data_IF_344385570568
#
_entry.id   IF_344385570568
#
_cell.length_a   1.000
_cell.length_b   1.000
_cell.length_c   1.000
_cell.angle_alpha   90.00
_cell.angle_beta   90.00
_cell.angle_gamma   90.00
#
_symmetry.space_group_name_H-M   'P 1'
#
loop_
_entity.id
_entity.type
_entity.pdbx_description
1 polymer ?
#
# COMPACT_ATOMS: atom_id res chain seq x y z
N UNK A 1 32.89 16.53 -35.91
CA UNK A 1 33.07 16.28 -34.32
C UNK A 1 33.00 14.82 -34.41
N UNK A 2 34.07 14.31 -34.48
CA UNK A 2 33.98 12.44 -34.05
C UNK A 2 33.56 12.19 -32.51
N UNK A 3 31.84 11.88 -32.40
CA UNK A 3 31.56 11.33 -31.11
C UNK A 3 32.43 9.97 -30.67
N UNK A 4 33.32 10.48 -29.92
CA UNK A 4 34.13 9.39 -29.27
C UNK A 4 33.04 8.33 -28.56
N UNK A 5 33.49 7.09 -28.69
CA UNK A 5 32.81 5.77 -28.35
C UNK A 5 32.56 5.82 -26.96
N UNK A 6 31.87 5.35 -26.62
CA UNK A 6 31.45 5.53 -25.13
C UNK A 6 32.09 3.98 -24.90
N UNK A 7 33.14 4.38 -23.84
CA UNK A 7 34.02 3.09 -23.31
C UNK A 7 33.51 2.24 -22.62
N UNK A 8 32.50 1.46 -22.58
CA UNK A 8 31.93 0.10 -22.19
C UNK A 8 32.50 -0.39 -20.77
N UNK A 9 32.30 -0.10 -19.92
CA UNK A 9 32.87 -1.06 -18.54
C UNK A 9 31.86 -2.04 -18.96
N UNK A 10 32.30 -3.31 -18.27
CA UNK A 10 31.84 -4.35 -17.73
C UNK A 10 30.43 -4.56 -16.43
N UNK A 11 30.55 -3.10 -16.21
CA UNK A 11 29.70 -3.04 -15.60
C UNK A 11 27.75 -3.80 -15.84
N UNK A 12 27.26 -4.25 -14.57
CA UNK A 12 25.80 -4.16 -15.19
C UNK A 12 24.98 -3.67 -13.71
N UNK A 13 23.60 -3.22 -14.64
CA UNK A 13 22.77 -3.30 -13.17
C UNK A 13 21.44 -3.81 -12.92
N UNK A 14 21.23 -4.84 -11.86
CA UNK A 14 19.47 -5.36 -12.09
C UNK A 14 18.91 -4.30 -11.17
N UNK A 15 17.69 -4.30 -12.04
CA UNK A 15 16.71 -3.57 -11.49
C UNK A 15 15.39 -4.20 -10.89
N UNK A 16 14.95 -3.98 -9.82
CA UNK A 16 13.88 -4.93 -9.31
C UNK A 16 13.08 -4.43 -9.25
N UNK A 17 11.28 -4.32 -9.69
CA UNK A 17 10.39 -3.45 -8.78
C UNK A 17 9.36 -4.48 -7.84
N UNK A 18 9.11 -4.01 -6.95
CA UNK A 18 8.38 -5.07 -5.62
C UNK A 18 7.28 -4.01 -5.43
N UNK A 19 6.34 -4.58 -4.77
CA UNK A 19 4.94 -3.34 -4.36
C UNK A 19 4.46 -3.11 -4.95
N UNK A 20 4.22 -2.91 -6.28
CA UNK A 20 3.57 -2.07 -7.50
C UNK A 20 1.73 -2.10 -6.94
N UNK A 21 1.44 -0.55 -6.97
CA UNK A 21 0.09 -0.26 -6.67
C UNK A 21 -0.39 0.55 -7.65
N UNK A 22 -1.51 0.91 -7.41
CA UNK A 22 -1.81 2.18 -8.61
C UNK A 22 -1.30 3.73 -8.40
N UNK A 23 -0.83 3.58 -7.47
CA UNK A 23 0.08 5.16 -7.06
C UNK A 23 1.39 5.09 -6.47
N UNK A 24 1.96 3.60 -6.29
CA UNK A 24 3.19 3.56 -5.68
C UNK A 24 3.89 2.33 -6.31
N UNK A 25 5.19 2.09 -5.86
CA UNK A 25 5.80 0.70 -6.31
C UNK A 25 7.12 1.33 -5.63
N UNK A 26 8.01 0.48 -4.85
CA UNK A 26 9.47 0.01 -4.68
C UNK A 26 10.38 -0.03 -5.94
N UNK A 27 11.72 0.59 -6.43
CA UNK A 27 12.06 0.62 -7.48
C UNK A 27 13.47 -0.01 -6.61
N UNK A 28 14.13 -0.69 -6.98
CA UNK A 28 15.18 -1.30 -6.07
C UNK A 28 16.59 -1.26 -7.28
N UNK A 29 17.96 -0.83 -7.27
CA UNK A 29 18.51 -0.86 -8.66
C UNK A 29 20.03 -1.41 -7.68
N UNK A 30 21.13 -2.51 -8.33
CA UNK A 30 22.40 -3.25 -8.10
C UNK A 30 22.78 -3.12 -8.50
N UNK A 31 23.95 -2.37 -8.59
CA UNK A 31 25.35 -2.44 -9.51
C UNK A 31 26.17 -3.69 -9.26
N UNK A 32 26.75 -4.44 -10.28
CA UNK A 32 27.27 -5.83 -10.13
C UNK A 32 28.98 -5.56 -9.31
N UNK A 33 29.37 -4.30 -9.73
CA UNK A 33 30.64 -3.47 -9.32
C UNK A 33 30.11 -2.74 -7.81
N UNK A 34 30.42 -3.20 -6.61
CA UNK A 34 29.74 -2.33 -5.37
C UNK A 34 30.19 -1.06 -5.43
N UNK A 35 31.43 -0.71 -6.04
CA UNK A 35 32.19 0.61 -5.90
C UNK A 35 31.94 1.65 -7.18
N UNK A 36 30.83 0.70 -8.29
CA UNK A 36 30.74 1.02 -9.65
C UNK A 36 29.35 2.48 -9.18
N UNK A 37 29.80 3.79 -10.35
CA UNK A 37 28.85 4.78 -10.14
C UNK A 37 27.64 4.38 -11.07
N UNK A 38 26.65 4.94 -10.69
CA UNK A 38 25.31 4.88 -11.55
C UNK A 38 24.45 5.91 -11.58
N UNK A 39 23.58 6.28 -12.60
CA UNK A 39 22.70 7.07 -12.69
C UNK A 39 21.52 6.47 -12.71
N UNK A 40 20.37 6.80 -12.19
CA UNK A 40 19.17 6.20 -12.17
C UNK A 40 17.86 7.22 -12.51
N UNK A 41 17.02 6.77 -12.89
CA UNK A 41 15.60 7.22 -12.82
C UNK A 41 14.16 6.58 -13.54
N UNK A 42 13.14 7.11 -12.72
CA UNK A 42 11.78 6.57 -13.13
C UNK A 42 11.34 6.94 -14.66
N UNK A 43 10.59 6.77 -15.37
CA UNK A 43 9.66 7.67 -16.33
C UNK A 43 8.87 6.72 -16.89
N UNK A 44 6.80 7.23 -17.40
CA UNK A 44 6.29 6.56 -17.93
C UNK A 44 6.47 6.76 -19.44
N UNK A 45 6.42 4.88 -19.90
CA UNK A 45 6.94 4.49 -20.98
C UNK A 45 6.79 5.47 -22.03
N UNK A 46 5.88 5.83 -22.19
CA UNK A 46 5.53 6.35 -23.45
C UNK A 46 6.86 8.18 -23.26
N UNK A 47 6.77 8.46 -22.68
CA UNK A 47 7.65 9.43 -22.22
C UNK A 47 9.35 8.91 -22.78
N UNK A 48 9.70 7.50 -22.43
CA UNK A 48 10.67 7.26 -22.66
C UNK A 48 10.85 6.92 -23.81
N UNK A 49 9.87 6.41 -24.41
CA UNK A 49 9.67 5.77 -25.88
C UNK A 49 10.01 7.12 -26.77
N UNK A 50 9.40 8.24 -26.32
CA UNK A 50 9.73 9.69 -27.37
C UNK A 50 11.21 9.91 -27.26
N UNK A 51 12.27 9.34 -26.62
CA UNK A 51 13.50 9.71 -26.88
C UNK A 51 14.13 8.96 -27.78
N UNK A 52 14.15 8.20 -28.42
CA UNK A 52 14.26 7.46 -29.75
C UNK A 52 14.03 6.05 -29.15
N UNK A 53 15.11 5.27 -30.33
CA UNK A 53 15.33 3.56 -30.55
C UNK A 53 16.25 3.42 -29.82
N UNK A 54 17.51 4.60 -30.14
CA UNK A 54 18.61 3.58 -29.75
C UNK A 54 18.99 4.43 -28.18
N UNK A 55 20.36 3.83 -27.79
CA UNK A 55 20.58 4.41 -26.33
C UNK A 55 21.26 5.78 -26.61
N UNK A 56 22.20 5.48 -27.72
CA UNK A 56 22.69 7.15 -28.24
C UNK A 56 21.63 8.42 -28.43
N UNK A 57 20.97 8.38 -28.84
CA UNK A 57 19.65 8.78 -28.94
C UNK A 57 19.11 9.49 -27.69
N UNK A 58 18.53 8.45 -26.91
CA UNK A 58 18.13 8.35 -25.48
C UNK A 58 19.32 9.23 -24.51
N UNK A 59 20.63 8.71 -24.27
CA UNK A 59 21.88 9.63 -24.05
C UNK A 59 21.74 10.81 -24.40
N UNK A 60 21.76 11.86 -25.37
CA UNK A 60 21.27 12.89 -25.89
C UNK A 60 20.57 13.39 -25.07
N UNK A 61 18.98 12.94 -25.51
CA UNK A 61 17.77 13.72 -24.73
C UNK A 61 18.10 13.64 -23.37
N UNK A 62 18.74 12.76 -22.74
CA UNK A 62 18.77 12.53 -20.85
C UNK A 62 19.60 14.03 -20.56
N UNK A 63 20.62 14.24 -20.98
CA UNK A 63 21.85 14.95 -21.17
C UNK A 63 21.54 16.46 -21.36
N UNK A 64 20.36 16.54 -22.22
CA UNK A 64 19.61 17.86 -22.45
C UNK A 64 18.89 18.38 -21.52
N UNK A 65 18.05 17.45 -21.28
CA UNK A 65 16.47 17.74 -20.63
C UNK A 65 16.35 17.18 -18.69
N UNK A 66 17.27 16.34 -18.82
CA UNK A 66 17.75 16.01 -17.27
C UNK A 66 18.92 16.17 -16.51
N UNK A 67 18.53 15.91 -14.97
CA UNK A 67 19.77 15.69 -14.09
C UNK A 67 18.96 14.54 -13.08
N UNK A 68 19.69 13.49 -13.83
CA UNK A 68 19.69 11.74 -12.59
C UNK A 68 19.92 12.00 -11.29
N UNK A 69 19.90 11.40 -10.62
CA UNK A 69 19.92 11.12 -9.00
C UNK A 69 21.24 9.85 -9.50
N UNK A 70 22.18 10.41 -8.75
CA UNK A 70 23.78 9.18 -8.78
C UNK A 70 23.54 8.55 -7.46
N UNK A 71 23.72 7.27 -8.13
CA UNK A 71 24.26 6.25 -6.60
C UNK A 71 25.57 5.47 -6.80
N UNK A 72 25.85 4.51 -5.57
CA UNK A 72 27.04 3.78 -5.92
C UNK A 72 26.32 2.32 -5.70
N UNK A 73 26.80 1.62 -6.14
CA UNK A 73 26.71 -0.35 -5.77
C UNK A 73 25.55 -0.14 -5.52
N UNK A 74 24.67 0.00 -4.56
CA UNK A 74 22.96 -0.19 -4.77
C UNK A 74 22.29 0.94 -3.99
N UNK A 75 20.91 1.42 -3.78
CA UNK A 75 19.85 2.14 -3.85
C UNK A 75 18.69 1.60 -4.48
N UNK A 76 17.88 2.33 -3.43
CA UNK A 76 16.42 2.04 -3.70
C UNK A 76 15.49 3.16 -3.68
N UNK A 77 13.89 3.25 -4.40
CA UNK A 77 13.41 4.35 -4.30
C UNK A 77 12.41 4.28 -4.32
N UNK A 78 11.22 4.41 -2.67
CA UNK A 78 9.84 4.39 -3.12
C UNK A 78 9.00 5.75 -3.83
N UNK A 79 8.50 4.67 -5.03
CA UNK A 79 7.57 5.60 -5.69
C UNK A 79 6.15 5.87 -5.65
N UNK A 80 5.51 7.08 -5.55
CA UNK A 80 4.46 7.93 -4.79
C UNK A 80 3.88 8.50 -6.09
N UNK A 81 2.52 8.88 -6.37
CA UNK A 81 1.83 9.75 -7.33
C UNK A 81 2.15 9.16 -8.76
N UNK A 82 2.45 7.98 -8.86
CA UNK A 82 2.18 7.13 -10.31
C UNK A 82 0.54 7.38 -10.76
N UNK A 83 0.72 7.67 -11.63
CA UNK A 83 -0.94 6.99 -12.54
C UNK A 83 -1.30 5.69 -12.43
N UNK A 84 -2.62 5.09 -12.26
CA UNK A 84 -3.11 3.87 -12.14
C UNK A 84 -3.38 3.81 -13.87
N UNK A 85 -2.80 2.45 -13.49
CA UNK A 85 -3.14 1.99 -15.14
C UNK A 85 -2.09 1.86 -15.78
N UNK A 86 -1.17 2.23 -15.40
CA UNK A 86 -0.02 3.20 -16.08
C UNK A 86 1.20 2.39 -16.65
N UNK A 87 2.05 1.99 -17.59
CA UNK A 87 3.23 1.19 -17.89
C UNK A 87 4.50 2.56 -17.67
N UNK A 88 5.44 2.24 -16.66
CA UNK A 88 6.57 2.80 -16.46
C UNK A 88 7.64 2.13 -16.69
N UNK A 89 9.19 3.16 -16.83
CA UNK A 89 10.41 2.23 -17.61
C UNK A 89 11.53 2.42 -15.89
N UNK A 90 11.79 1.93 -15.27
CA UNK A 90 12.83 2.09 -14.34
C UNK A 90 14.06 1.72 -14.89
N UNK A 91 15.27 2.69 -15.25
CA UNK A 91 16.06 2.51 -15.67
C UNK A 91 17.28 2.99 -14.78
N UNK A 92 18.76 2.96 -15.30
CA UNK A 92 20.03 2.78 -14.75
C UNK A 92 21.00 2.78 -16.00
N UNK A 93 22.39 3.77 -15.52
CA UNK A 93 23.32 3.47 -16.48
C UNK A 93 24.63 3.73 -15.75
N UNK A 94 25.74 3.12 -16.12
CA UNK A 94 26.70 3.46 -15.10
C UNK A 94 27.34 4.48 -15.97
N UNK A 95 28.65 5.09 -14.81
CA UNK A 95 28.84 6.24 -14.67
C UNK A 95 30.55 6.24 -14.56
N UNK A 96 31.41 6.92 -15.78
CA UNK A 96 32.56 7.55 -15.34
C UNK A 96 32.58 9.05 -15.34
N UNK A 97 32.95 9.50 -13.70
CA UNK A 97 32.41 10.89 -13.93
C UNK A 97 31.03 11.24 -14.10
N UNK A 98 30.75 11.97 -15.02
CA UNK A 98 30.06 12.44 -15.81
C UNK A 98 29.49 12.11 -16.92
N UNK A 99 30.29 10.77 -17.36
CA UNK A 99 30.32 10.47 -18.91
C UNK A 99 29.37 8.96 -18.29
N UNK A 100 28.75 8.55 -18.94
CA UNK A 100 27.73 7.39 -19.48
C UNK A 100 28.60 6.10 -20.03
N UNK A 101 29.28 4.82 -18.86
CA UNK A 101 30.06 4.34 -19.41
C UNK A 101 29.44 2.92 -19.57
N UNK A 102 27.96 2.57 -19.66
CA UNK A 102 27.21 1.20 -19.69
C UNK A 102 26.09 2.20 -20.84
N UNK A 103 25.76 0.62 -21.45
CA UNK A 103 24.34 1.08 -21.92
C UNK A 103 23.24 1.17 -20.86
N UNK A 104 21.72 1.04 -21.29
CA UNK A 104 20.96 1.71 -20.27
C UNK A 104 20.20 0.05 -20.09
N UNK A 105 20.51 0.18 -19.00
CA UNK A 105 19.22 -0.90 -18.28
C UNK A 105 18.33 -0.69 -18.03
N UNK A 106 17.17 -1.35 -18.05
CA UNK A 106 15.41 -0.89 -18.21
C UNK A 106 15.33 -2.22 -17.33
N UNK A 107 13.66 -1.64 -17.04
CA UNK A 107 12.92 -2.94 -16.35
C UNK A 107 11.30 -2.33 -16.67
N UNK A 108 10.49 -2.80 -17.49
CA UNK A 108 9.24 -2.44 -17.34
C UNK A 108 8.55 -2.82 -16.50
N UNK A 109 7.23 -1.77 -15.93
CA UNK A 109 6.26 -2.38 -14.54
C UNK A 109 5.14 -1.75 -15.28
N UNK A 110 3.77 -2.10 -15.03
CA UNK A 110 2.74 -1.66 -15.25
C UNK A 110 1.96 -1.20 -13.97
N UNK A 111 1.76 -0.16 -13.36
CA UNK A 111 0.46 0.05 -11.89
C UNK A 111 -0.47 -0.57 -12.16
N UNK A 112 -1.34 -1.31 -10.80
CA UNK A 112 -2.50 -1.56 -10.69
C UNK A 112 -3.55 -0.70 -10.83
N UNK A 113 -4.29 -1.08 -11.68
CA UNK A 113 -6.01 -0.19 -11.88
C UNK A 113 -6.59 -0.31 -10.93
N UNK A 114 -6.54 1.94 -10.67
CA UNK A 114 -7.94 2.29 -9.49
C UNK A 114 -9.13 1.95 -10.08
N UNK A 115 -9.68 0.45 -9.86
CA UNK A 115 -10.80 0.32 -10.59
C UNK A 115 -11.67 0.45 -9.09
N UNK A 116 -12.04 1.74 -8.75
CA UNK A 116 -13.50 2.00 -8.08
C UNK A 116 -14.81 0.86 -8.80
N UNK A 117 -14.86 -0.12 -7.44
CA UNK A 117 -16.02 -0.65 -7.70
C UNK A 117 -16.02 -2.74 -7.78
N UNK A 118 -14.92 -3.36 -7.63
CA UNK A 118 -14.78 -4.67 -7.40
C UNK A 118 -14.72 -5.27 -6.07
N UNK A 119 -14.52 -4.44 -4.90
CA UNK A 119 -14.28 -5.24 -3.48
C UNK A 119 -14.49 -3.51 -3.11
N UNK A 120 -15.64 -2.80 -2.92
CA UNK A 120 -15.73 -1.57 -1.97
C UNK A 120 -15.97 -2.14 -0.56
N UNK A 121 -15.15 -2.66 0.19
CA UNK A 121 -15.13 -3.12 1.52
C UNK A 121 -16.02 -1.85 2.62
N UNK A 122 -17.23 -1.94 2.94
CA UNK A 122 -17.82 -1.29 3.93
C UNK A 122 -17.85 -1.89 5.74
N UNK A 123 -17.51 -1.10 6.41
CA UNK A 123 -17.57 -1.97 7.78
C UNK A 123 -18.89 -0.75 8.80
N UNK A 124 -19.73 -1.40 9.08
CA UNK A 124 -20.79 -0.49 9.48
C UNK A 124 -21.41 -1.17 10.62
N UNK A 125 -22.09 -0.12 11.80
CA UNK A 125 -22.64 -0.59 12.80
C UNK A 125 -23.97 0.35 13.15
N UNK A 126 -24.34 0.17 14.20
CA UNK A 126 -25.53 0.62 14.34
C UNK A 126 -25.39 1.11 15.86
N UNK A 127 -25.22 0.37 17.06
CA UNK A 127 -25.25 0.28 18.14
C UNK A 127 -23.91 -0.29 18.89
N UNK A 128 -23.28 0.37 20.01
CA UNK A 128 -22.30 -0.42 20.70
C UNK A 128 -22.71 -0.62 22.35
N UNK A 129 -22.32 -1.99 22.75
CA UNK A 129 -22.72 -2.44 23.86
C UNK A 129 -21.61 -2.25 25.54
N UNK A 130 -21.69 -1.94 26.29
CA UNK A 130 -20.80 -2.43 26.86
C UNK A 130 -20.27 -3.93 27.76
N UNK A 131 -18.83 -4.23 27.20
CA UNK A 131 -18.67 -5.39 27.12
C UNK A 131 -18.72 -6.18 28.74
N UNK A 132 -18.44 -5.40 29.27
CA UNK A 132 -18.68 -6.04 30.77
C UNK A 132 -20.28 -6.81 31.37
N UNK A 133 -21.33 -5.67 30.82
CA UNK A 133 -22.63 -6.14 30.66
C UNK A 133 -22.92 -6.89 29.66
N UNK A 134 -22.45 -7.66 28.79
CA UNK A 134 -22.67 -8.51 27.27
C UNK A 134 -22.09 -9.61 28.01
N UNK A 135 -20.57 -9.43 29.05
CA UNK A 135 -19.97 -10.94 29.68
C UNK A 135 -21.21 -11.35 30.45
N UNK A 136 -21.96 -10.24 31.41
CA UNK A 136 -22.85 -10.93 32.57
C UNK A 136 -24.12 -11.66 31.53
N UNK A 137 -24.71 -11.09 30.72
CA UNK A 137 -26.15 -11.33 29.70
C UNK A 137 -25.49 -12.66 28.54
N UNK A 138 -24.24 -12.97 28.40
CA UNK A 138 -23.82 -13.96 27.45
C UNK A 138 -22.37 -14.41 28.10
N UNK A 139 -22.35 -15.18 29.13
CA UNK A 139 -21.16 -15.75 29.91
C UNK A 139 -20.53 -16.74 28.34
N UNK A 140 -21.66 -17.35 27.73
CA UNK A 140 -20.63 -18.37 26.85
C UNK A 140 -19.55 -17.40 25.71
N UNK A 141 -20.10 -16.26 25.70
CA UNK A 141 -19.20 -15.71 24.27
C UNK A 141 -18.35 -14.96 24.73
N UNK A 142 -18.58 -14.19 26.30
CA UNK A 142 -18.28 -12.70 26.67
C UNK A 142 -17.52 -12.88 27.71
N UNK A 143 -17.60 -13.97 28.43
CA UNK A 143 -17.38 -14.04 30.06
C UNK A 143 -16.07 -13.97 30.35
N UNK A 144 -15.15 -14.21 29.87
CA UNK A 144 -13.39 -13.80 29.92
C UNK A 144 -13.18 -12.40 30.44
N UNK A 145 -14.60 -11.53 29.90
CA UNK A 145 -14.75 -10.44 29.55
C UNK A 145 -15.22 -9.25 30.83
N UNK A 146 -16.05 -9.97 32.15
CA UNK A 146 -16.59 -9.45 33.31
C UNK A 146 -16.15 -8.66 33.64
N UNK A 147 -15.11 -8.05 33.79
CA UNK A 147 -14.38 -6.73 34.40
C UNK A 147 -13.94 -5.79 33.45
N UNK A 148 -14.53 -5.82 32.32
CA UNK A 148 -13.77 -4.67 31.22
C UNK A 148 -15.19 -3.56 30.98
N UNK A 149 -15.43 -3.09 32.06
CA UNK A 149 -16.66 -2.01 32.01
C UNK A 149 -16.11 -0.82 31.32
N UNK A 150 -14.91 -0.83 30.95
CA UNK A 150 -14.32 0.47 30.17
C UNK A 150 -14.61 -0.09 28.45
N UNK A 151 -14.83 -0.57 28.31
CA UNK A 151 -14.78 -1.18 26.57
C UNK A 151 -16.09 -1.43 26.24
N UNK A 152 -16.40 -0.96 25.21
CA UNK A 152 -17.61 -1.17 24.37
C UNK A 152 -17.37 -2.49 23.30
N UNK A 153 -18.31 -3.68 23.24
CA UNK A 153 -18.81 -4.23 22.37
C UNK A 153 -19.19 -3.79 21.34
N UNK A 154 -19.20 -3.68 19.82
CA UNK A 154 -19.07 -2.91 18.96
C UNK A 154 -19.37 -3.91 17.55
N UNK A 155 -20.89 -4.73 17.56
CA UNK A 155 -21.03 -5.79 16.43
C UNK A 155 -20.96 -5.29 14.87
N UNK A 156 -19.93 -5.46 14.07
CA UNK A 156 -19.99 -4.83 12.54
C UNK A 156 -20.02 -5.98 11.20
N UNK A 157 -21.00 -5.19 10.50
CA UNK A 157 -21.19 -5.40 9.62
C UNK A 157 -20.31 -5.60 8.66
N UNK A 158 -19.73 -6.36 7.58
CA UNK A 158 -19.47 -6.42 6.70
C UNK A 158 -19.65 -6.51 5.53
N UNK A 159 -19.51 -5.51 4.45
CA UNK A 159 -20.18 -5.76 3.31
C UNK A 159 -19.74 -5.25 1.77
N UNK A 160 -19.92 -5.30 0.93
CA UNK A 160 -18.79 -4.75 -0.71
C UNK A 160 -17.83 -5.67 -0.88
N UNK A 161 -17.61 -6.77 -0.37
CA UNK A 161 -16.93 -7.84 -0.44
C UNK A 161 -17.43 -9.25 -1.20
N UNK A 162 -16.77 -10.16 -1.74
CA UNK A 162 -16.74 -11.61 -1.42
C UNK A 162 -15.93 -12.56 -0.74
N UNK A 163 -16.60 -13.79 -0.77
CA UNK A 163 -15.81 -14.62 -0.13
C UNK A 163 -14.89 -15.01 -0.47
N UNK A 164 -14.33 -15.01 -1.50
CA UNK A 164 -12.89 -14.86 -2.65
C UNK A 164 -11.85 -13.64 -2.41
N UNK A 165 -12.18 -12.50 -1.58
CA UNK A 165 -11.60 -11.52 -1.28
C UNK A 165 -10.27 -11.61 -0.16
N UNK A 166 -9.48 -11.12 -0.34
CA UNK A 166 -8.71 -11.41 0.73
C UNK A 166 -8.87 -9.55 1.31
N UNK A 167 -9.45 -9.76 2.87
CA UNK A 167 -9.79 -8.51 3.64
C UNK A 167 -8.76 -8.19 4.10
N UNK A 168 -8.69 -6.71 4.59
CA UNK A 168 -7.17 -6.01 5.32
C UNK A 168 -8.03 -4.96 6.48
N UNK A 169 -7.93 -5.45 7.50
CA UNK A 169 -8.05 -3.65 8.42
C UNK A 169 -7.42 -3.53 9.38
N UNK A 170 -7.01 -2.57 9.83
CA UNK A 170 -6.55 -2.01 11.35
C UNK A 170 -7.20 -1.40 12.01
N UNK A 171 -6.94 -0.98 13.44
CA UNK A 171 -7.78 -0.22 14.12
C UNK A 171 -6.41 0.77 14.56
N UNK A 172 -6.52 1.92 14.96
CA UNK A 172 -4.74 2.72 14.72
C UNK A 172 -5.22 4.10 15.60
N UNK A 173 -4.49 4.10 16.26
CA UNK A 173 -4.37 5.95 17.16
C UNK A 173 -3.84 6.90 16.00
N UNK A 174 -3.59 6.40 14.60
CA UNK A 174 -2.70 7.22 13.70
C UNK A 174 -4.06 8.06 13.05
N UNK A 175 -3.89 9.09 12.93
CA UNK A 175 -5.08 9.83 12.59
C UNK A 175 -5.49 9.74 10.79
N UNK A 176 -6.57 10.15 10.26
CA UNK A 176 -6.72 9.84 8.87
C UNK A 176 -5.88 9.84 7.72
N UNK A 177 -5.44 11.23 8.22
CA UNK A 177 -4.59 11.74 7.24
C UNK A 177 -3.10 11.22 7.37
N UNK A 178 -2.95 10.92 8.25
CA UNK A 178 -1.24 9.98 8.61
C UNK A 178 -0.67 10.23 7.45
N UNK A 179 -1.00 9.39 6.11
CA UNK A 179 -0.42 9.24 5.09
C UNK A 179 -0.93 10.38 4.10
N UNK A 180 0.06 10.90 3.01
CA UNK A 180 -0.39 11.70 2.62
C UNK A 180 -1.62 10.77 1.24
N UNK A 181 -1.38 9.71 0.68
CA UNK A 181 -1.50 8.89 -0.23
C UNK A 181 -2.84 7.30 0.00
N UNK A 182 -3.32 7.11 -0.22
CA UNK A 182 -4.67 5.87 -0.06
C UNK A 182 -3.75 4.77 -0.23
N UNK A 183 -2.70 4.47 -1.16
CA UNK A 183 -1.87 3.86 -1.07
C UNK A 183 -0.92 3.08 -0.22
N UNK A 184 -0.25 4.58 0.53
CA UNK A 184 0.44 4.23 1.72
C UNK A 184 -0.10 3.37 2.71
N UNK A 185 -1.39 3.64 3.00
CA UNK A 185 -2.19 2.85 3.91
C UNK A 185 -2.12 1.32 3.30
N UNK A 186 -2.68 1.29 1.94
CA UNK A 186 -2.57 -0.23 1.50
C UNK A 186 -1.50 -0.68 2.07
N UNK A 187 -0.43 -0.13 1.22
CA UNK A 187 1.04 -0.84 1.74
C UNK A 187 1.03 -1.54 3.16
N UNK A 188 0.66 -0.15 3.92
CA UNK A 188 1.03 -0.36 5.36
C UNK A 188 0.02 -2.07 6.15
N UNK A 189 -1.17 -1.70 6.13
CA UNK A 189 -2.05 -2.68 6.40
C UNK A 189 -2.42 -3.99 5.53
N UNK A 190 -1.75 -3.77 4.15
CA UNK A 190 -1.38 -5.66 3.62
C UNK A 190 -0.08 -5.63 3.79
N UNK A 191 0.93 -5.35 3.89
CA UNK A 191 1.87 -5.57 4.70
C UNK A 191 2.31 -6.46 5.83
N UNK A 192 1.52 -6.11 7.00
CA UNK A 192 1.29 -7.02 7.91
C UNK A 192 -0.02 -7.82 8.35
N UNK A 193 0.84 -9.07 8.56
CA UNK A 193 -0.28 -10.18 8.84
C UNK A 193 -1.45 -9.77 10.04
N UNK A 194 -0.96 -9.66 10.49
CA UNK A 194 -2.26 -9.23 11.60
C UNK A 194 -3.11 -8.39 11.24
N UNK A 195 -3.13 -7.90 10.15
CA UNK A 195 -4.33 -6.97 9.69
C UNK A 195 -5.11 -7.95 8.54
N UNK A 196 -4.39 -9.31 8.06
CA UNK A 196 -5.52 -9.99 7.22
C UNK A 196 -6.01 -10.79 8.12
N UNK A 197 -7.70 -10.62 7.71
CA UNK A 197 -8.98 -11.24 8.08
C UNK A 197 -9.35 -12.25 7.61
N UNK A 198 -10.51 -13.30 7.92
CA UNK A 198 -10.89 -14.61 7.63
C UNK A 198 -12.66 -14.29 7.53
N UNK A 199 -12.90 -13.10 8.09
CA UNK A 199 -14.10 -12.88 7.98
C UNK A 199 -15.19 -11.65 6.86
N UNK A 200 -16.11 -12.18 6.49
CA UNK A 200 -16.65 -11.53 5.31
C UNK A 200 -17.70 -10.99 5.71
N UNK A 201 -18.61 -11.36 6.66
CA UNK A 201 -19.76 -10.22 6.48
C UNK A 201 -20.14 -9.69 8.05
N UNK A 202 -19.35 -10.50 9.12
CA UNK A 202 -20.06 -10.15 10.37
C UNK A 202 -18.65 -10.50 11.53
N UNK A 203 -18.17 -9.14 12.27
CA UNK A 203 -17.30 -9.73 13.61
C UNK A 203 -17.82 -8.44 14.40
N UNK A 204 -16.82 -8.44 15.79
CA UNK A 204 -16.93 -7.80 17.18
C UNK A 204 -15.39 -7.22 16.75
N UNK A 205 -15.79 -5.74 17.65
CA UNK A 205 -14.65 -4.96 17.40
C UNK A 205 -15.04 -4.64 19.68
N UNK A 206 -13.49 -5.02 19.87
CA UNK A 206 -13.87 -4.80 21.26
C UNK A 206 -13.05 -3.35 21.33
N UNK A 207 -13.82 -2.29 21.69
CA UNK A 207 -12.89 -0.76 21.97
C UNK A 207 -13.60 -0.38 23.11
N UNK A 208 -11.95 0.04 23.77
CA UNK A 208 -11.96 1.44 24.97
C UNK A 208 -12.70 2.84 24.38
N UNK A 209 -13.74 2.64 25.46
CA UNK A 209 -14.57 3.74 25.75
C UNK A 209 -13.57 5.31 25.40
N UNK A 210 -14.19 6.11 24.62
CA UNK A 210 -13.55 7.57 25.17
C UNK A 210 -11.80 7.94 24.68
N UNK A 211 -11.69 6.75 23.54
CA UNK A 211 -11.04 6.80 22.77
C UNK A 211 -10.33 6.97 21.16
N UNK A 212 -9.87 8.06 20.60
CA UNK A 212 -9.93 8.24 19.28
C UNK A 212 -9.21 6.64 18.65
N UNK A 213 -10.20 6.41 17.49
CA UNK A 213 -9.48 5.64 16.41
C UNK A 213 -9.67 5.67 15.22
N UNK A 214 -8.85 5.56 13.94
CA UNK A 214 -8.72 5.29 12.76
C UNK A 214 -8.86 3.50 12.46
N UNK A 215 -10.31 3.77 11.80
CA UNK A 215 -10.34 2.08 10.91
C UNK A 215 -10.10 2.20 9.89
N UNK A 216 -9.32 1.56 9.31
CA UNK A 216 -8.70 1.44 7.73
C UNK A 216 -8.68 -0.03 7.30
N UNK A 217 -9.20 0.42 5.83
CA UNK A 217 -9.89 -1.63 5.45
C UNK A 217 -9.97 -1.30 4.01
N UNK A 218 -9.28 -2.29 3.48
CA UNK A 218 -9.37 -2.44 2.00
C UNK A 218 -9.36 -4.20 1.20
N UNK A 219 -10.03 -4.44 0.51
CA UNK A 219 -10.52 -5.16 -0.07
C UNK A 219 -9.85 -5.73 -1.39
N UNK A 220 -8.98 -6.89 -1.56
CA UNK A 220 -8.25 -6.98 -2.65
C UNK A 220 -8.69 -8.57 -3.10
N UNK A 221 -9.25 -8.51 -4.23
CA UNK A 221 -9.73 -9.24 -5.35
C UNK A 221 -9.14 -10.30 -5.35
N UNK A 222 -9.68 -11.39 -6.37
CA UNK A 222 -8.83 -12.68 -6.49
C UNK A 222 -7.89 -12.45 -7.65
N UNK A 223 -8.37 -11.53 -8.03
CA UNK A 223 -6.98 -10.86 -9.46
C UNK A 223 -5.62 -9.69 -8.45
N UNK A 224 -5.79 -9.90 -7.61
CA UNK A 224 -4.88 -8.66 -6.54
C UNK A 224 -5.05 -7.83 -6.62
N UNK A 225 -6.50 -7.23 -7.71
CA UNK A 225 -6.79 -5.68 -7.18
C UNK A 225 -7.49 -5.33 -5.80
N UNK A 226 -6.69 -3.79 -5.47
CA UNK A 226 -7.60 -3.77 -4.72
C UNK A 226 -8.66 -2.68 -4.82
N UNK A 227 -9.67 -2.72 -4.40
CA UNK A 227 -11.11 -2.05 -4.29
C UNK A 227 -10.31 -0.37 -3.30
N UNK A 228 -11.80 0.49 -3.44
CA UNK A 228 -11.23 1.33 -2.38
C UNK A 228 -11.21 1.57 -1.02
N UNK A 229 -10.40 2.04 -0.35
CA UNK A 229 -9.76 2.23 1.08
C UNK A 229 -10.79 2.48 1.78
N UNK A 230 -11.49 2.16 2.66
CA UNK A 230 -12.35 2.29 3.46
C UNK A 230 -11.36 3.50 4.83
N UNK A 231 -12.36 4.54 5.29
CA UNK A 231 -11.78 5.47 6.39
C UNK A 231 -12.64 5.54 7.38
N UNK A 232 -12.89 5.66 8.59
CA UNK A 232 -13.58 6.06 9.38
C UNK A 232 -13.01 5.76 10.85
N UNK A 233 -13.39 7.50 11.38
CA UNK A 233 -12.77 7.76 12.64
C UNK A 233 -14.06 6.87 13.65
N UNK A 234 -13.49 6.87 14.59
CA UNK A 234 -14.30 6.04 15.80
C UNK A 234 -13.43 6.81 17.14
N UNK A 235 -15.09 7.26 17.71
CA UNK A 235 -14.75 7.74 19.38
C UNK A 235 -16.50 7.28 19.69
N UNK A 236 -16.09 6.68 20.61
CA UNK A 236 -17.64 5.95 21.45
C UNK A 236 -17.28 6.53 22.57
N UNK A 237 -18.60 6.80 22.80
CA UNK A 237 -18.90 7.40 24.12
C UNK A 237 -19.95 6.44 24.96
N UNK A 238 -19.20 6.23 26.28
CA UNK A 238 -19.94 5.26 27.08
C UNK A 238 -21.10 5.54 27.91
N UNK A 239 -21.95 6.66 27.42
CA UNK A 239 -23.10 7.14 27.86
C UNK A 239 -23.97 6.81 26.36
N UNK A 240 -23.23 6.09 25.53
CA UNK A 240 -24.18 5.86 24.20
C UNK A 240 -24.36 4.23 24.03
N UNK A 241 -23.99 3.52 24.87
CA UNK A 241 -24.11 2.58 24.56
C UNK A 241 -25.56 2.13 25.27
N UNK A 242 -25.52 1.07 23.73
CA UNK A 242 -26.98 0.28 24.17
C UNK A 242 -27.62 -0.12 25.17
N UNK A 243 -28.96 -0.63 25.16
CA UNK A 243 -29.36 -1.41 26.61
C UNK A 243 -29.07 -2.67 26.11
N UNK A 244 -28.58 -3.87 26.95
CA UNK A 244 -27.72 -4.59 26.93
C UNK A 244 -29.28 -5.85 26.86
N UNK A 245 -30.17 -5.60 27.31
CA UNK A 245 -31.66 -6.18 26.60
C UNK A 245 -31.81 -6.36 24.92
N UNK A 246 -31.22 -5.27 24.36
CA UNK A 246 -31.52 -5.29 22.77
C UNK A 246 -30.46 -6.28 22.19
N UNK A 247 -29.17 -6.49 23.11
CA UNK A 247 -28.45 -7.49 22.37
C UNK A 247 -28.64 -8.88 21.87
N UNK A 248 -28.10 -9.41 20.81
CA UNK A 248 -28.48 -10.78 20.38
C UNK A 248 -27.00 -11.45 20.07
N UNK A 249 -26.22 -11.81 20.09
CA UNK A 249 -25.12 -12.50 19.44
C UNK A 249 -25.65 -13.20 18.43
N UNK A 250 -24.57 -12.34 17.62
CA UNK A 250 -24.31 -13.73 15.89
C UNK A 250 -23.18 -14.12 16.02
N UNK A 251 -22.98 -14.84 14.83
CA UNK A 251 -21.81 -15.47 14.83
C UNK A 251 -20.41 -14.99 13.57
N UNK A 252 -19.47 -15.13 14.09
CA UNK A 252 -18.60 -14.47 13.20
C UNK A 252 -18.54 -15.20 12.14
N UNK A 253 -18.53 -14.32 10.81
CA UNK A 253 -18.53 -14.95 9.44
C UNK A 253 -17.59 -14.14 8.67
#
# INVERSE_FOLDING_TARGET
VTTEAIQQSGMTINIEVKDIYATTANVYWTASDPEGWFARSVFPKAEYDSWGSTDEARFAYIKANYSFYEAKGYTDMNLSNLMPNTTYVALAYGLDGQTPNTKIFTKEFTTKSNVAGMSDIQLTWTNHYNLAEAADADAAHWGNYAGWSDYALVPVTISGVSANDDIYWTLTTLPLDYYNYDDEWIRDITSNENCHQSVHSFCYFQLPYEYEYSLIAVAKDANGNFGKLFKKEIYLYKSDSADISSYVYKEVE
#
